data_IF_190521178017
#
_entry.id   IF_190521178017
#
_cell.length_a   1.000
_cell.length_b   1.000
_cell.length_c   1.000
_cell.angle_alpha   90.00
_cell.angle_beta   90.00
_cell.angle_gamma   90.00
#
_symmetry.space_group_name_H-M   'P 1'
#
loop_
_entity.id
_entity.type
_entity.pdbx_description
1 polymer ?
#
# COMPACT_ATOMS: atom_id res chain seq x y z
N UNK A 1 -12.39 -0.85 -16.49
CA UNK A 1 -11.50 -2.19 -16.20
C UNK A 1 -9.94 -1.56 -15.70
N UNK A 2 -9.70 -2.05 -14.93
CA UNK A 2 -8.62 -1.39 -14.00
C UNK A 2 -7.62 -1.81 -14.77
N UNK A 3 -6.29 -1.04 -14.76
CA UNK A 3 -5.43 -1.85 -15.01
C UNK A 3 -4.61 -2.26 -14.00
N UNK A 4 -5.06 -3.53 -14.20
CA UNK A 4 -4.96 -4.73 -12.84
C UNK A 4 -4.06 -5.76 -13.13
N UNK A 5 -2.65 -5.53 -13.42
CA UNK A 5 -2.01 -6.80 -13.33
C UNK A 5 -0.64 -6.54 -12.90
N UNK A 6 -0.94 -5.81 -11.80
CA UNK A 6 0.03 -5.41 -10.62
C UNK A 6 0.27 -6.25 -9.61
N UNK A 7 1.30 -7.07 -9.10
CA UNK A 7 1.68 -7.00 -7.89
C UNK A 7 2.13 -6.41 -6.43
N UNK A 8 1.05 -5.89 -5.02
CA UNK A 8 1.49 -5.32 -4.60
C UNK A 8 1.55 -6.04 -3.75
N UNK A 9 2.66 -4.94 -2.24
CA UNK A 9 2.99 -6.20 -1.06
C UNK A 9 2.51 -5.04 -0.29
N UNK A 10 1.69 -4.96 0.65
CA UNK A 10 1.23 -3.96 1.80
C UNK A 10 1.69 -4.98 3.14
N UNK A 11 2.74 -4.15 3.44
CA UNK A 11 3.25 -4.33 4.85
C UNK A 11 2.94 -3.53 5.99
N UNK A 12 2.75 -3.99 7.06
CA UNK A 12 2.40 -3.59 8.52
C UNK A 12 3.62 -3.49 9.10
N UNK A 13 4.29 -2.53 9.83
CA UNK A 13 4.98 -2.82 11.23
C UNK A 13 4.27 -2.30 12.27
N UNK A 14 4.77 -3.31 13.62
CA UNK A 14 4.06 -3.06 14.57
C UNK A 14 4.79 -3.25 15.75
N UNK A 15 5.20 -2.28 16.22
CA UNK A 15 6.42 -1.78 17.35
C UNK A 15 5.43 -2.41 18.86
N UNK A 16 5.79 -3.94 19.49
CA UNK A 16 5.36 -3.81 20.81
C UNK A 16 6.50 -3.53 21.75
N UNK A 17 5.39 -1.91 22.25
CA UNK A 17 6.11 -1.32 23.23
C UNK A 17 6.59 -1.80 24.68
N UNK A 18 5.92 -2.82 25.26
CA UNK A 18 6.49 -3.44 26.02
C UNK A 18 7.47 -4.65 25.80
N UNK A 19 8.07 -5.08 24.37
CA UNK A 19 8.59 -5.90 24.42
C UNK A 19 10.18 -5.49 23.70
N UNK A 20 10.08 -4.00 23.08
CA UNK A 20 10.99 -3.04 22.55
C UNK A 20 11.23 -3.84 20.92
N UNK A 21 9.97 -4.77 20.31
CA UNK A 21 9.81 -5.53 19.16
C UNK A 21 9.65 -4.99 18.52
N UNK A 22 10.05 -4.88 17.42
CA UNK A 22 9.32 -4.83 15.94
C UNK A 22 9.19 -5.87 14.92
N UNK A 23 7.57 -6.15 14.55
CA UNK A 23 7.27 -7.08 14.07
C UNK A 23 6.19 -6.40 12.64
N UNK A 24 6.70 -7.21 11.06
CA UNK A 24 6.17 -6.82 10.04
C UNK A 24 5.58 -8.24 9.63
N UNK A 25 4.62 -8.15 9.40
CA UNK A 25 2.96 -8.85 8.25
C UNK A 25 3.19 -8.22 6.98
N UNK A 26 3.86 -8.89 6.10
CA UNK A 26 3.91 -8.62 4.67
C UNK A 26 2.62 -9.35 4.09
N UNK A 27 1.56 -8.67 3.03
CA UNK A 27 0.49 -9.45 2.71
C UNK A 27 0.84 -9.20 1.06
N UNK A 28 0.61 -10.24 0.21
CA UNK A 28 0.72 -10.21 -1.30
C UNK A 28 -0.46 -10.19 -1.97
N UNK A 29 -0.84 -8.93 -2.81
CA UNK A 29 -1.66 -9.14 -3.61
C UNK A 29 -1.45 -9.23 -4.91
N UNK A 30 -2.01 -10.40 -6.27
CA UNK A 30 -1.79 -10.24 -7.58
C UNK A 30 -3.34 -9.62 -8.11
N UNK A 31 -3.11 -9.05 -9.34
CA UNK A 31 -4.14 -8.45 -10.54
C UNK A 31 -4.28 -6.91 -9.60
N UNK A 32 -4.00 -6.30 -8.97
CA UNK A 32 -3.70 -5.19 -8.62
C UNK A 32 -3.46 -3.65 -9.71
N UNK A 33 -4.01 -2.90 -9.34
CA UNK A 33 -4.11 -1.58 -9.88
C UNK A 33 -2.82 -0.74 -9.44
N UNK A 34 -1.93 -0.14 -9.84
CA UNK A 34 -0.59 1.10 -9.47
C UNK A 34 -0.85 1.96 -10.18
N UNK A 35 -1.20 2.89 -10.03
CA UNK A 35 -0.81 4.69 -10.58
C UNK A 35 -0.27 5.42 -9.55
N UNK A 36 0.77 5.75 -10.05
CA UNK A 36 2.32 7.07 -9.73
C UNK A 36 1.33 8.02 -10.24
N UNK A 37 0.64 9.44 -9.30
CA UNK A 37 0.52 10.78 -10.19
C UNK A 37 1.44 11.36 -9.18
N UNK A 38 1.79 12.81 -9.82
CA UNK A 38 2.31 14.30 -9.28
C UNK A 38 0.97 15.07 -9.20
N UNK A 39 0.20 14.83 -7.65
CA UNK A 39 -0.57 15.83 -7.39
C UNK A 39 0.11 16.51 -7.31
N UNK A 40 -0.69 17.56 -6.89
CA UNK A 40 -0.60 19.47 -6.47
C UNK A 40 -1.05 19.30 -5.59
N UNK A 41 0.27 19.59 -3.99
CA UNK A 41 -0.22 20.29 -2.82
C UNK A 41 -0.19 21.66 -3.04
N UNK A 42 -1.13 22.18 -2.41
CA UNK A 42 -0.82 23.96 -2.25
C UNK A 42 -0.14 24.16 -0.86
N UNK A 43 0.68 24.88 -1.09
CA UNK A 43 1.66 25.48 0.02
C UNK A 43 1.31 26.78 0.12
N UNK A 44 2.14 27.47 1.09
CA UNK A 44 2.00 28.87 1.32
C UNK A 44 2.50 29.91 -0.26
N UNK A 45 3.30 29.55 -0.96
CA UNK A 45 3.49 30.02 -1.71
C UNK A 45 3.23 30.14 -3.13
N UNK A 46 2.84 28.69 -2.98
CA UNK A 46 2.19 28.10 -4.52
C UNK A 46 1.71 26.64 -4.35
N UNK A 47 1.71 26.26 -5.85
CA UNK A 47 1.44 24.13 -5.34
C UNK A 47 2.93 23.86 -6.00
N UNK A 48 3.14 23.02 -4.56
CA UNK A 48 4.25 21.81 -4.98
C UNK A 48 3.48 20.48 -5.39
N UNK A 49 4.44 19.79 -6.30
CA UNK A 49 4.15 18.26 -6.89
C UNK A 49 3.95 17.46 -5.06
N UNK A 50 3.08 16.90 -4.83
CA UNK A 50 3.18 16.12 -3.99
C UNK A 50 3.09 14.42 -4.41
N UNK A 51 3.82 14.00 -5.20
CA UNK A 51 3.71 12.57 -5.34
C UNK A 51 2.63 11.43 -4.59
N UNK A 52 1.68 11.19 -5.48
CA UNK A 52 0.73 10.27 -4.95
C UNK A 52 0.45 8.89 -5.64
N UNK A 53 0.30 7.93 -4.68
CA UNK A 53 -0.10 6.61 -5.41
C UNK A 53 -1.50 6.56 -5.08
N UNK A 54 -1.95 5.81 -5.88
CA UNK A 54 -3.50 5.03 -5.83
C UNK A 54 -3.42 3.79 -6.40
N UNK A 55 -3.76 2.90 -5.42
CA UNK A 55 -3.93 1.39 -6.13
C UNK A 55 -5.23 0.94 -5.21
N UNK A 56 -5.46 -0.01 -6.43
CA UNK A 56 -6.92 -0.53 -6.26
C UNK A 56 -6.59 -2.28 -5.80
N UNK A 57 -7.31 -2.81 -5.21
CA UNK A 57 -6.62 -4.65 -4.32
C UNK A 57 -8.23 -4.51 -5.31
N UNK A 58 -8.40 -5.82 -5.74
CA UNK A 58 -9.78 -6.35 -6.16
C UNK A 58 -10.24 -7.05 -5.37
N UNK A 59 -11.34 -7.48 -4.95
CA UNK A 59 -11.80 -8.20 -3.77
C UNK A 59 -11.44 -9.40 -3.89
N UNK A 60 -11.62 -10.15 -5.30
CA UNK A 60 -11.24 -11.74 -5.55
C UNK A 60 -9.50 -11.66 -4.96
N UNK A 61 -8.62 -10.95 -5.11
CA UNK A 61 -7.28 -10.85 -4.18
C UNK A 61 -7.44 -11.23 -3.28
N UNK A 62 -8.32 -10.23 -2.66
CA UNK A 62 -7.77 -10.18 -1.11
C UNK A 62 -8.84 -11.40 -0.54
N UNK A 63 -9.67 -12.18 -1.27
CA UNK A 63 -10.28 -13.13 -0.66
C UNK A 63 -9.44 -14.40 -0.99
N UNK A 64 -8.72 -14.29 -2.17
CA UNK A 64 -7.13 -15.46 -2.16
C UNK A 64 -6.52 -15.01 -1.02
N UNK A 65 -5.70 -13.98 -0.81
CA UNK A 65 -4.94 -14.26 -0.02
C UNK A 65 -5.37 -13.60 1.41
N UNK A 66 -6.39 -13.37 1.77
CA UNK A 66 -6.22 -13.10 3.48
C UNK A 66 -8.07 -12.61 3.59
N UNK A 67 -9.03 -13.56 3.53
CA UNK A 67 -10.43 -13.48 3.99
C UNK A 67 -11.02 -12.19 5.16
N UNK A 68 -11.65 -10.94 4.13
CA UNK A 68 -11.84 -10.36 5.55
C UNK A 68 -10.55 -8.56 5.80
N UNK A 69 -9.30 -9.40 4.91
CA UNK A 69 -8.43 -8.38 5.30
C UNK A 69 -8.73 -6.71 5.32
N UNK A 70 -8.29 -5.69 6.08
CA UNK A 70 -8.57 -4.12 5.66
C UNK A 70 -7.14 -3.46 5.98
N UNK A 71 -6.91 -2.53 5.22
CA UNK A 71 -5.71 -1.58 4.90
C UNK A 71 -5.77 -0.89 6.26
N UNK A 72 -4.53 -0.17 6.83
CA UNK A 72 -4.04 0.55 8.18
C UNK A 72 -3.49 1.86 6.92
N UNK A 73 -3.82 2.60 7.60
CA UNK A 73 -2.97 4.36 7.24
C UNK A 73 -1.61 3.90 8.18
N UNK A 74 -1.03 4.22 7.26
CA UNK A 74 0.97 3.56 7.80
C UNK A 74 1.45 2.62 7.12
N UNK A 75 0.20 1.66 6.97
CA UNK A 75 0.98 0.38 6.16
C UNK A 75 1.90 1.09 5.05
N UNK A 76 2.64 -0.02 4.51
CA UNK A 76 3.40 0.44 3.66
C UNK A 76 3.29 -0.20 2.17
N UNK A 77 3.09 -0.05 1.28
CA UNK A 77 2.27 -0.37 -0.37
C UNK A 77 4.29 -0.56 -0.90
N UNK A 78 4.07 -1.79 -1.58
CA UNK A 78 5.40 -2.29 -2.38
C UNK A 78 4.65 -2.36 -3.59
N UNK A 79 5.61 -1.82 -4.71
CA UNK A 79 5.11 -2.20 -5.85
C UNK A 79 6.06 -3.83 -6.25
N UNK A 80 5.18 -4.79 -6.19
CA UNK A 80 6.03 -6.24 -6.56
C UNK A 80 6.01 -6.86 -4.87
N UNK A 81 5.97 -7.99 -5.03
CA UNK A 81 6.29 -9.00 -4.12
C UNK A 81 7.11 -8.98 -3.11
N UNK A 82 7.31 -8.68 -1.56
CA UNK A 82 7.64 -8.45 -1.24
C UNK A 82 7.70 -9.33 0.23
N UNK A 83 9.05 -9.59 0.82
CA UNK A 83 8.96 -10.11 2.52
C UNK A 83 9.95 -9.44 2.99
N UNK A 84 9.65 -8.90 4.63
CA UNK A 84 10.49 -8.75 5.28
C UNK A 84 10.45 -8.98 6.48
N UNK A 85 11.43 -9.41 7.33
CA UNK A 85 11.39 -9.68 8.62
C UNK A 85 12.00 -8.67 9.44
N UNK A 86 12.62 -7.73 9.17
CA UNK A 86 13.55 -6.94 9.83
C UNK A 86 13.74 -5.50 9.09
N UNK A 87 14.30 -4.33 9.88
CA UNK A 87 14.53 -3.27 9.85
C UNK A 87 15.45 -3.01 8.24
N UNK A 88 16.57 -3.74 8.74
CA UNK A 88 17.52 -3.61 7.48
C UNK A 88 17.26 -3.82 6.18
N UNK A 89 15.95 -5.42 6.05
CA UNK A 89 15.19 -5.86 4.81
C UNK A 89 14.61 -4.58 4.71
N UNK A 90 13.53 -3.90 5.20
CA UNK A 90 13.20 -3.16 4.91
C UNK A 90 13.39 -1.72 4.52
N UNK A 91 14.49 -1.34 4.94
CA UNK A 91 15.48 -0.06 4.34
C UNK A 91 15.98 -0.97 3.21
N UNK A 92 16.62 -1.45 3.02
CA UNK A 92 17.21 -2.07 1.63
C UNK A 92 16.08 -2.58 0.33
N UNK A 93 14.85 -2.68 0.67
CA UNK A 93 13.68 -2.86 -0.17
C UNK A 93 12.99 -1.49 -0.77
N UNK A 94 12.86 -0.38 0.27
CA UNK A 94 12.60 0.51 -0.36
C UNK A 94 13.51 1.65 -1.19
N UNK A 95 14.20 1.21 -1.37
CA UNK A 95 15.96 1.62 -1.84
C UNK A 95 15.66 0.85 -3.52
N UNK A 96 15.10 -0.39 -3.74
CA UNK A 96 14.96 -1.23 -4.88
C UNK A 96 14.11 -0.94 -5.44
N UNK A 97 12.57 -1.32 -5.14
CA UNK A 97 11.31 -0.86 -5.66
C UNK A 97 10.52 0.49 -4.98
N UNK A 98 9.38 0.29 -5.47
CA UNK A 98 8.38 1.45 -5.45
C UNK A 98 7.81 1.35 -4.80
N UNK A 99 7.73 2.50 -3.76
CA UNK A 99 6.77 2.43 -2.33
C UNK A 99 6.40 3.52 -1.54
N UNK A 100 4.95 3.39 -0.91
CA UNK A 100 4.03 4.30 -0.77
C UNK A 100 3.71 3.94 0.35
N UNK A 101 3.66 5.25 1.50
CA UNK A 101 2.66 4.84 2.77
C UNK A 101 1.58 5.06 2.64
N UNK A 102 0.47 4.40 3.14
CA UNK A 102 -1.18 4.66 2.99
C UNK A 102 -1.70 5.57 3.72
N UNK A 103 -1.66 6.88 3.31
CA UNK A 103 -2.69 7.91 3.65
C UNK A 103 -4.55 7.73 4.11
N UNK A 104 -4.63 7.53 3.14
CA UNK A 104 -6.21 7.16 2.81
C UNK A 104 -6.26 5.66 2.46
N UNK A 105 -7.52 5.57 2.87
CA UNK A 105 -8.42 4.09 2.65
C UNK A 105 -9.82 3.67 2.23
N UNK A 106 -10.38 3.68 1.31
CA UNK A 106 -12.35 3.10 1.03
C UNK A 106 -12.63 1.97 0.84
N UNK A 107 -13.20 1.16 1.12
CA UNK A 107 -14.04 0.43 1.07
C UNK A 107 -15.06 0.25 0.14
N UNK A 108 -14.91 0.00 -1.46
CA UNK A 108 -15.75 -0.63 -2.55
C UNK A 108 -16.14 -1.59 -2.88
N UNK A 109 -15.96 -2.42 -1.67
CA UNK A 109 -16.66 -4.13 -1.65
C UNK A 109 -18.20 -4.09 -2.37
N UNK A 110 -19.04 -3.45 -2.11
CA UNK A 110 -20.24 -2.95 -2.11
C UNK A 110 -20.63 -2.90 -3.54
N UNK A 111 -19.70 -2.71 -4.73
CA UNK A 111 -19.59 -1.73 -5.54
C UNK A 111 -19.73 -2.83 -6.79
N UNK A 112 -20.11 -2.11 -8.18
CA UNK A 112 -20.08 -3.14 -9.25
C UNK A 112 -18.83 -3.61 -9.93
N UNK A 113 -17.75 -2.81 -9.41
CA UNK A 113 -16.14 -3.26 -9.08
C UNK A 113 -15.78 -3.47 -8.26
N UNK A 114 -16.14 -4.52 -7.44
CA UNK A 114 -15.60 -4.49 -5.67
C UNK A 114 -13.68 -4.80 -5.66
N UNK A 115 -13.23 -3.75 -5.11
CA UNK A 115 -12.13 -3.03 -4.30
C UNK A 115 -11.68 -2.57 -3.12
N UNK A 116 -10.88 -2.73 -2.62
CA UNK A 116 -10.39 -1.81 -1.66
C UNK A 116 -9.75 -0.46 -2.54
N UNK A 117 -9.43 0.44 -2.38
CA UNK A 117 -8.77 1.99 -2.91
C UNK A 117 -8.26 2.40 -1.68
N UNK A 118 -6.75 2.35 -2.13
CA UNK A 118 -5.69 3.19 -1.52
C UNK A 118 -5.31 4.23 -1.99
N UNK A 119 -4.81 5.28 -1.19
CA UNK A 119 -4.33 6.55 -1.60
C UNK A 119 -2.92 6.57 -0.63
N UNK A 120 -1.61 6.29 -0.97
CA UNK A 120 -0.75 6.66 -0.88
C UNK A 120 0.54 7.97 -0.93
N UNK A 121 1.44 7.94 -0.36
CA UNK A 121 2.41 9.13 -0.70
C UNK A 121 3.63 8.27 -0.81
N UNK A 122 4.74 8.54 -1.56
CA UNK A 122 5.98 8.51 -1.76
C UNK A 122 6.99 9.06 -0.53
#
# INVERSE_FOLDING_TARGET
MFKADKTVTVIRCTIDGAADQTSYTCRTFAGCSWYADHAARAERNGAAPSPTVKVRIPAEAIQAAEPGWTPQTSDLLVLGAAVVETDAELSALRKQVQTARVKAWHDHLGTAFPHIYLEGSL
#
